data_IF_865573048632
#
_entry.id   IF_865573048632
#
_cell.length_a   1.000
_cell.length_b   1.000
_cell.length_c   1.000
_cell.angle_alpha   90.00
_cell.angle_beta   90.00
_cell.angle_gamma   90.00
#
_symmetry.space_group_name_H-M   'P 1'
#
loop_
_entity.id
_entity.type
_entity.pdbx_description
1 polymer ?
#
# COMPACT_ATOMS: atom_id res chain seq x y z
N UNK A 1 32.60 24.65 -4.30
CA UNK A 1 31.39 23.49 -3.50
C UNK A 1 32.37 22.41 -3.53
N UNK A 2 32.99 21.54 -2.56
CA UNK A 2 33.44 20.18 -2.65
C UNK A 2 32.40 19.34 -2.90
N UNK A 3 32.17 18.53 -3.97
CA UNK A 3 31.10 17.64 -4.43
C UNK A 3 31.28 16.55 -3.07
N UNK A 4 30.15 16.10 -2.53
CA UNK A 4 30.36 15.67 -1.37
C UNK A 4 30.63 13.97 -2.07
N UNK A 5 31.55 13.27 -0.84
CA UNK A 5 32.00 12.10 -1.51
C UNK A 5 30.82 11.09 -1.60
N UNK A 6 30.96 10.90 -2.93
CA UNK A 6 29.72 9.48 -3.42
C UNK A 6 29.84 8.15 -2.15
N UNK A 7 28.86 7.61 -2.09
CA UNK A 7 29.17 6.24 -1.58
C UNK A 7 30.31 5.45 -1.90
N UNK A 8 30.52 4.81 -0.49
CA UNK A 8 32.17 4.15 -0.38
C UNK A 8 31.61 2.44 0.02
N UNK A 9 32.61 1.68 -1.03
CA UNK A 9 31.98 0.31 -0.89
C UNK A 9 32.19 -0.52 0.55
N UNK A 10 31.95 -1.48 0.93
CA UNK A 10 31.55 -2.11 1.48
C UNK A 10 32.75 -2.92 2.60
N UNK A 11 32.73 -2.14 3.25
CA UNK A 11 34.67 -2.68 4.10
C UNK A 11 34.21 -3.89 4.66
N UNK A 12 35.80 -5.22 4.88
CA UNK A 12 35.62 -5.98 5.32
C UNK A 12 34.57 -6.65 6.25
N UNK A 13 34.56 -5.39 7.43
CA UNK A 13 33.94 -6.04 8.53
C UNK A 13 32.23 -5.79 7.81
N UNK A 14 31.61 -5.58 7.16
CA UNK A 14 30.36 -5.44 6.60
C UNK A 14 30.37 -6.54 5.93
N UNK A 15 30.85 -7.22 4.61
CA UNK A 15 30.95 -8.31 4.26
C UNK A 15 31.15 -9.50 5.27
N UNK A 16 31.67 -9.45 6.25
CA UNK A 16 31.65 -10.58 6.85
C UNK A 16 30.17 -10.68 8.05
N UNK A 17 29.69 -9.21 8.33
CA UNK A 17 28.38 -9.43 8.65
C UNK A 17 27.25 -9.83 7.94
N UNK A 18 27.51 -9.25 6.65
CA UNK A 18 26.69 -9.54 5.34
C UNK A 18 26.55 -11.19 5.19
N UNK A 19 27.49 -11.64 5.35
CA UNK A 19 27.78 -13.28 5.09
C UNK A 19 26.96 -13.93 6.41
N UNK A 20 27.55 -13.36 7.47
CA UNK A 20 26.87 -13.87 9.02
C UNK A 20 25.48 -14.07 8.79
N UNK A 21 24.82 -13.34 8.60
CA UNK A 21 23.47 -13.04 7.97
C UNK A 21 22.72 -14.07 6.64
N UNK A 22 23.64 -13.97 5.56
CA UNK A 22 23.03 -15.15 4.54
C UNK A 22 22.89 -16.26 5.36
N UNK A 23 23.84 -17.10 5.73
CA UNK A 23 24.12 -18.06 6.56
C UNK A 23 23.13 -18.14 8.21
N UNK A 24 22.68 -17.87 8.63
CA UNK A 24 22.00 -17.38 10.20
C UNK A 24 20.14 -17.88 9.65
N UNK A 25 19.73 -17.37 8.32
CA UNK A 25 18.62 -17.00 7.49
C UNK A 25 18.06 -18.38 6.54
N UNK A 26 17.06 -19.21 6.50
CA UNK A 26 16.70 -20.15 5.24
C UNK A 26 16.09 -19.27 4.02
N UNK A 27 17.78 -19.00 3.46
CA UNK A 27 17.16 -18.73 2.09
C UNK A 27 16.76 -19.48 1.13
N UNK A 28 16.89 -21.30 0.94
CA UNK A 28 16.23 -21.95 0.31
C UNK A 28 14.86 -21.86 0.17
N UNK A 29 13.89 -21.34 1.49
CA UNK A 29 12.92 -21.47 1.60
C UNK A 29 12.28 -20.15 0.62
N UNK A 30 11.51 -20.99 -0.38
CA UNK A 30 11.00 -19.67 -1.65
C UNK A 30 9.50 -20.13 -1.56
N UNK A 31 8.93 -20.17 -0.19
CA UNK A 31 7.59 -20.09 0.16
C UNK A 31 7.06 -18.78 -0.55
N UNK A 32 7.41 -17.72 0.12
CA UNK A 32 6.60 -16.12 0.10
C UNK A 32 7.47 -15.92 -1.55
N UNK A 33 8.13 -16.54 -2.43
CA UNK A 33 7.94 -15.79 -3.60
C UNK A 33 6.58 -16.28 -4.62
N UNK A 34 6.46 -17.88 -3.95
CA UNK A 34 5.69 -18.74 -4.54
C UNK A 34 4.21 -18.35 -3.97
N UNK A 35 3.90 -17.37 -3.12
CA UNK A 35 3.24 -16.53 -2.47
C UNK A 35 2.79 -15.23 -3.05
N UNK A 36 3.64 -14.44 -3.33
CA UNK A 36 3.84 -13.44 -4.12
C UNK A 36 3.33 -13.41 -5.69
N UNK A 37 3.57 -14.61 -6.53
CA UNK A 37 2.87 -14.93 -7.64
C UNK A 37 1.39 -15.59 -7.62
N UNK A 38 1.22 -16.35 -6.49
CA UNK A 38 -0.29 -16.56 -6.42
C UNK A 38 -1.22 -16.12 -6.63
N UNK A 39 -2.16 -16.33 -7.95
CA UNK A 39 -3.73 -15.12 -8.14
C UNK A 39 -2.92 -14.33 -9.17
N UNK A 40 -1.77 -14.14 -9.55
CA UNK A 40 -1.40 -12.94 -10.81
C UNK A 40 -2.40 -13.07 -12.03
N UNK A 41 -2.93 -11.83 -12.10
CA UNK A 41 -3.93 -11.66 -13.15
C UNK A 41 -3.04 -10.86 -14.68
N UNK A 42 -2.52 -9.89 -14.03
CA UNK A 42 -2.02 -8.69 -14.93
C UNK A 42 -1.03 -7.56 -14.37
N UNK A 43 -0.43 -7.85 -15.16
CA UNK A 43 0.53 -5.91 -14.88
C UNK A 43 0.13 -4.53 -15.83
N UNK A 44 0.04 -3.81 -15.09
CA UNK A 44 -0.53 -2.05 -15.73
C UNK A 44 0.94 -2.15 -17.50
N UNK A 45 -0.01 -1.90 -18.10
CA UNK A 45 1.07 -1.57 -19.31
C UNK A 45 1.76 0.05 -18.90
N UNK A 46 1.32 1.03 -18.40
CA UNK A 46 2.00 2.16 -17.79
C UNK A 46 1.98 2.11 -17.21
N UNK A 47 4.09 2.08 -16.64
CA UNK A 47 4.87 1.65 -15.64
C UNK A 47 4.43 3.06 -14.65
N UNK A 48 4.58 4.43 -14.78
CA UNK A 48 4.72 5.37 -14.28
C UNK A 48 3.42 6.18 -14.13
N UNK A 49 2.87 6.69 -13.13
CA UNK A 49 1.64 6.94 -12.34
C UNK A 49 1.93 8.98 -12.69
N UNK A 50 0.88 9.56 -13.28
CA UNK A 50 1.67 11.41 -13.51
C UNK A 50 0.46 11.88 -12.89
N UNK A 51 0.57 12.92 -11.99
CA UNK A 51 -0.60 14.04 -11.92
C UNK A 51 -0.66 14.70 -13.42
N UNK A 52 -1.54 15.62 -12.85
CA UNK A 52 -2.10 16.52 -13.80
C UNK A 52 -0.89 17.33 -14.82
N UNK A 53 -0.30 18.13 -13.45
CA UNK A 53 1.06 18.73 -14.14
C UNK A 53 2.12 18.15 -15.00
N UNK A 54 2.07 16.83 -14.97
CA UNK A 54 2.72 15.63 -15.82
C UNK A 54 4.47 14.98 -14.98
N UNK A 55 3.97 15.60 -13.60
CA UNK A 55 5.45 15.22 -12.62
C UNK A 55 4.96 13.19 -12.31
N UNK A 56 6.01 12.82 -12.63
CA UNK A 56 5.54 11.56 -12.18
C UNK A 56 5.70 11.43 -10.59
N UNK A 57 4.48 10.73 -10.06
CA UNK A 57 4.05 10.58 -8.52
C UNK A 57 4.56 9.53 -8.24
N UNK A 58 4.54 8.31 -8.83
CA UNK A 58 4.67 6.97 -8.92
C UNK A 58 5.16 6.52 -10.25
N UNK A 59 6.45 4.91 -9.42
CA UNK A 59 7.08 4.76 -10.92
C UNK A 59 7.59 3.34 -10.32
N UNK A 60 6.58 2.07 -11.39
CA UNK A 60 6.91 0.46 -10.52
C UNK A 60 7.86 0.55 -11.08
N UNK A 61 8.64 0.74 -11.88
CA UNK A 61 9.60 -0.02 -12.41
C UNK A 61 11.32 0.80 -11.73
N UNK A 62 11.17 2.09 -11.04
CA UNK A 62 12.46 2.31 -10.06
C UNK A 62 12.96 0.94 -8.83
N UNK A 63 12.57 0.12 -9.06
CA UNK A 63 13.33 -0.46 -8.42
C UNK A 63 13.69 -1.60 -8.91
N UNK A 64 13.87 -1.95 -10.23
CA UNK A 64 14.07 -3.42 -10.99
C UNK A 64 15.31 -3.58 -10.90
N UNK A 65 16.38 -3.06 -10.51
CA UNK A 65 18.11 -3.63 -9.82
C UNK A 65 17.69 -4.31 -9.18
N UNK A 66 16.72 -4.73 -8.36
CA UNK A 66 16.38 -5.61 -7.16
C UNK A 66 16.27 -7.36 -7.66
N UNK A 67 16.05 -7.16 -9.36
CA UNK A 67 16.08 -8.22 -10.14
C UNK A 67 17.37 -9.01 -9.84
N UNK A 68 18.19 -8.30 -9.91
CA UNK A 68 19.61 -9.21 -9.61
C UNK A 68 20.37 -9.72 -8.33
N UNK A 69 21.51 -9.83 -8.34
CA UNK A 69 22.26 -10.36 -7.13
C UNK A 69 22.13 -9.63 -5.84
N UNK A 70 22.15 -10.01 -4.35
CA UNK A 70 22.35 -9.22 -3.25
C UNK A 70 23.58 -8.80 -3.66
N UNK A 71 23.98 -7.24 -3.26
CA UNK A 71 25.44 -6.81 -3.55
C UNK A 71 25.68 -7.17 -2.04
N UNK A 72 27.10 -6.44 -1.67
CA UNK A 72 28.10 -6.60 -0.83
C UNK A 72 27.82 -5.55 0.20
N UNK A 73 26.64 -4.34 -0.37
CA UNK A 73 26.03 -3.28 0.08
C UNK A 73 24.87 -3.33 0.64
N UNK A 74 23.87 -4.33 0.92
CA UNK A 74 22.85 -4.65 1.11
C UNK A 74 22.47 -5.85 1.99
N UNK A 75 22.09 -5.68 3.32
CA UNK A 75 21.42 -6.96 4.12
C UNK A 75 20.55 -8.07 2.95
N UNK A 76 20.99 -9.57 2.79
CA UNK A 76 20.07 -10.23 2.37
C UNK A 76 18.96 -10.59 2.33
N UNK A 77 18.41 -10.14 3.78
CA UNK A 77 17.29 -10.32 4.00
C UNK A 77 16.36 -9.35 3.48
N UNK A 78 17.03 -8.36 4.24
CA UNK A 78 16.02 -6.75 3.08
C UNK A 78 16.18 -6.92 1.62
N UNK A 79 17.15 -7.67 0.66
CA UNK A 79 17.17 -7.37 -0.41
C UNK A 79 15.82 -8.47 -0.75
N UNK A 80 16.00 -9.82 -0.21
CA UNK A 80 15.11 -10.61 -0.63
C UNK A 80 13.55 -9.90 0.13
N UNK A 81 13.47 -9.08 0.51
CA UNK A 81 12.68 -8.30 0.94
C UNK A 81 11.77 -7.59 -0.27
N UNK A 82 12.62 -6.64 -0.68
CA UNK A 82 12.48 -5.86 -1.58
C UNK A 82 11.74 -6.83 -2.78
N UNK A 83 12.64 -7.92 -3.20
CA UNK A 83 12.60 -8.99 -4.87
C UNK A 83 11.00 -9.14 -4.64
N UNK A 84 10.89 -9.39 -3.11
CA UNK A 84 9.30 -9.92 -2.89
C UNK A 84 8.19 -8.74 -3.04
N UNK A 85 8.47 -7.85 -2.66
CA UNK A 85 7.59 -6.48 -2.76
C UNK A 85 7.47 -5.46 -4.15
N UNK A 86 8.52 -5.98 -4.88
CA UNK A 86 8.51 -5.69 -6.82
C UNK A 86 7.64 -6.32 -7.31
N UNK A 87 7.03 -7.09 -6.40
CA UNK A 87 6.05 -7.74 -7.39
C UNK A 87 4.63 -7.47 -7.75
N UNK A 88 4.19 -6.14 -8.10
CA UNK A 88 3.08 -5.58 -8.51
C UNK A 88 2.15 -5.64 -9.61
N UNK A 89 1.15 -5.60 -9.72
CA UNK A 89 -0.25 -6.29 -10.50
C UNK A 89 -1.31 -6.25 -9.89
N UNK A 90 -2.17 -6.82 -10.78
CA UNK A 90 -3.28 -7.22 -10.24
C UNK A 90 -3.15 -8.72 -9.97
N UNK A 91 -4.04 -9.12 -8.50
CA UNK A 91 -4.02 -10.48 -8.07
C UNK A 91 -5.10 -10.89 -7.86
N UNK A 92 -5.99 -12.10 -7.98
CA UNK A 92 -6.99 -12.99 -6.92
C UNK A 92 -6.54 -13.27 -6.19
N UNK A 93 -7.12 -12.64 -4.84
CA UNK A 93 -6.82 -13.61 -3.55
C UNK A 93 -7.47 -15.01 -3.56
N UNK A 94 -9.16 -14.70 -3.88
CA UNK A 94 -10.13 -15.37 -3.78
C UNK A 94 -10.63 -14.82 -4.68
N UNK A 95 -11.72 -15.87 -5.36
CA UNK A 95 -12.61 -15.50 -6.24
C UNK A 95 -13.64 -14.30 -5.53
N UNK A 96 -13.70 -13.43 -6.66
CA UNK A 96 -14.61 -11.94 -6.19
C UNK A 96 -13.78 -11.22 -5.55
N UNK A 97 -12.39 -11.41 -4.86
CA UNK A 97 -11.67 -10.53 -4.17
C UNK A 97 -10.00 -9.95 -4.67
N UNK A 98 -9.88 -9.04 -5.64
CA UNK A 98 -8.67 -8.49 -5.81
C UNK A 98 -7.74 -7.88 -4.87
N UNK A 99 -6.32 -7.79 -5.37
CA UNK A 99 -5.50 -6.88 -4.91
C UNK A 99 -4.79 -6.22 -5.88
N UNK A 100 -4.35 -4.65 -5.64
CA UNK A 100 -3.31 -3.98 -6.58
C UNK A 100 -2.37 -3.89 -5.63
N UNK A 101 -1.25 -4.21 -5.90
CA UNK A 101 0.09 -4.32 -5.13
C UNK A 101 1.06 -3.25 -6.07
N UNK A 102 1.84 -2.61 -5.28
CA UNK A 102 3.19 -1.94 -6.23
C UNK A 102 2.81 -0.87 -6.55
N UNK A 103 1.24 -0.12 -6.47
CA UNK A 103 1.33 1.02 -6.76
C UNK A 103 0.98 2.30 -5.92
N UNK A 104 1.55 1.99 -5.22
CA UNK A 104 1.97 2.72 -3.93
C UNK A 104 2.74 1.74 -2.64
N UNK A 105 2.70 2.41 -1.56
CA UNK A 105 3.38 1.90 -0.52
C UNK A 105 2.51 0.79 0.29
N UNK A 106 1.36 1.03 0.10
CA UNK A 106 0.49 0.39 0.69
C UNK A 106 0.32 -0.88 -0.76
N UNK A 107 -1.53 -1.54 -0.34
CA UNK A 107 -2.30 -2.91 -0.91
C UNK A 107 -3.55 -1.87 -1.26
N UNK A 108 -4.65 -1.89 -2.74
CA UNK A 108 -5.44 -1.42 -2.27
C UNK A 108 -6.29 -3.04 -2.76
N UNK A 109 -7.59 -2.74 -2.20
CA UNK A 109 -8.48 -4.37 -1.99
C UNK A 109 -9.38 -3.71 -2.88
N UNK A 110 -10.26 -4.89 -4.08
CA UNK A 110 -11.49 -4.74 -4.70
C UNK A 110 -12.17 -6.01 -4.39
N UNK A 111 -13.35 -5.83 -3.70
CA UNK A 111 -14.01 -6.98 -3.60
C UNK A 111 -15.56 -6.79 -4.80
N UNK A 112 -15.55 -7.95 -5.46
CA UNK A 112 -17.00 -7.84 -6.13
C UNK A 112 -18.12 -8.00 -5.12
N UNK A 113 -18.88 -7.30 -5.80
CA UNK A 113 -20.38 -7.24 -5.53
C UNK A 113 -22.00 -7.09 -6.31
N UNK A 114 -22.83 -7.39 -5.65
CA UNK A 114 -23.99 -7.50 -6.41
C UNK A 114 -24.09 -6.50 -7.43
N UNK A 115 -24.01 -5.25 -7.14
CA UNK A 115 -24.44 -4.12 -7.86
C UNK A 115 -22.45 -3.23 -8.44
N UNK A 116 -21.66 -3.65 -7.85
CA UNK A 116 -20.36 -2.97 -8.48
C UNK A 116 -19.42 -3.41 -7.78
N UNK A 117 -18.59 -2.71 -7.07
CA UNK A 117 -17.02 -2.95 -6.11
C UNK A 117 -17.20 -2.02 -4.66
N UNK A 118 -16.81 -3.41 -3.83
CA UNK A 118 -16.06 -2.31 -2.72
C UNK A 118 -14.36 -2.17 -2.68
N UNK A 119 -14.19 -0.91 -2.15
CA UNK A 119 -12.36 -0.52 -2.44
C UNK A 119 -12.36 -0.76 -1.07
N UNK A 120 -11.26 -1.06 -0.84
CA UNK A 120 -10.53 -1.16 0.85
C UNK A 120 -9.23 -0.81 0.67
N UNK A 121 -8.91 0.22 1.11
CA UNK A 121 -7.42 1.03 1.45
C UNK A 121 -7.23 1.65 0.05
N UNK A 122 -7.74 2.61 -0.71
CA UNK A 122 -7.27 3.37 -1.43
C UNK A 122 -6.19 4.49 -1.27
N UNK A 123 -4.68 3.76 -0.92
CA UNK A 123 -3.82 4.34 -1.13
C UNK A 123 -3.23 5.45 -0.63
N UNK A 124 -2.08 6.15 -0.76
CA UNK A 124 -1.84 7.42 -0.28
C UNK A 124 -2.18 8.48 -1.51
N UNK A 125 -2.48 8.36 -2.56
CA UNK A 125 -2.50 9.47 -3.54
C UNK A 125 -3.98 9.17 -4.58
N UNK A 126 -4.61 10.27 -4.84
CA UNK A 126 -5.56 10.16 -5.81
C UNK A 126 -5.19 9.36 -7.68
N UNK A 127 -3.96 9.47 -7.81
CA UNK A 127 -3.53 9.12 -9.13
C UNK A 127 -2.94 8.00 -9.02
N UNK A 128 -2.19 7.39 -7.89
CA UNK A 128 -1.97 6.18 -7.70
C UNK A 128 -3.52 5.11 -7.71
N UNK A 129 -4.45 5.52 -6.66
CA UNK A 129 -5.80 4.65 -6.51
C UNK A 129 -6.80 4.72 -7.76
N UNK A 130 -6.07 5.87 -8.70
CA UNK A 130 -7.14 5.38 -10.01
C UNK A 130 -6.46 4.88 -10.53
N UNK A 131 -4.97 5.03 -11.05
CA UNK A 131 -4.33 3.95 -11.62
C UNK A 131 -4.60 2.47 -11.19
N UNK A 132 -4.64 1.93 -10.11
CA UNK A 132 -5.26 0.88 -9.53
C UNK A 132 -5.90 0.30 -10.20
N UNK A 133 -6.82 1.53 -9.95
CA UNK A 133 -8.16 0.60 -10.26
C UNK A 133 -8.97 0.20 -11.79
N UNK A 134 -8.30 1.70 -12.23
CA UNK A 134 -8.42 1.34 -14.10
C UNK A 134 -7.68 -0.04 -14.65
N UNK A 135 -6.66 -0.57 -13.38
CA UNK A 135 -5.85 -1.61 -13.92
C UNK A 135 -7.19 -2.99 -13.52
N UNK A 136 -7.32 -2.37 -12.42
CA UNK A 136 -8.34 -3.71 -12.10
C UNK A 136 -9.87 -3.58 -13.37
N UNK A 137 -10.52 -2.58 -13.32
CA UNK A 137 -11.71 -2.24 -14.62
C UNK A 137 -10.85 -2.76 -15.81
N UNK A 138 -10.02 -2.51 -16.70
CA UNK A 138 -8.97 -3.67 -17.80
C UNK A 138 -9.34 -4.57 -17.96
N UNK A 139 -9.48 -5.43 -16.72
CA UNK A 139 -9.24 -7.22 -16.85
C UNK A 139 -10.76 -7.71 -16.14
N UNK A 140 -11.68 -6.92 -15.22
CA UNK A 140 -13.00 -7.06 -14.33
C UNK A 140 -14.23 -6.85 -14.91
N UNK A 141 -14.14 -5.82 -15.38
CA UNK A 141 -14.87 -4.85 -16.36
C UNK A 141 -15.00 -3.52 -15.94
N UNK A 142 -15.61 -2.54 -15.88
CA UNK A 142 -15.96 -1.44 -15.43
C UNK A 142 -17.09 -1.21 -14.36
N UNK A 143 -16.89 -1.94 -13.33
CA UNK A 143 -18.22 -1.85 -12.11
C UNK A 143 -17.74 -0.36 -11.09
N UNK A 144 -18.96 0.11 -11.06
CA UNK A 144 -18.79 1.05 -10.59
C UNK A 144 -18.49 0.74 -8.87
N UNK A 145 -17.85 2.09 -7.93
CA UNK A 145 -17.94 1.41 -6.71
C UNK A 145 -19.24 1.73 -5.63
N UNK A 146 -19.11 1.14 -5.47
CA UNK A 146 -20.40 1.17 -4.11
C UNK A 146 -20.56 1.21 -2.76
N UNK A 147 -19.35 0.90 -2.42
CA UNK A 147 -19.15 0.89 -0.80
C UNK A 147 -17.30 1.38 -0.90
N UNK A 148 -16.88 1.59 0.16
CA UNK A 148 -15.77 1.57 0.53
C UNK A 148 -15.57 1.86 2.53
N UNK A 149 -14.42 0.96 2.54
CA UNK A 149 -13.80 0.70 3.63
C UNK A 149 -11.88 1.14 4.00
N UNK A 150 -12.24 2.26 4.92
CA UNK A 150 -10.62 2.30 5.51
C UNK A 150 -10.30 1.31 6.68
N UNK A 151 -9.37 0.74 6.66
CA UNK A 151 -9.03 -0.22 8.01
C UNK A 151 -8.63 0.48 8.97
N UNK A 152 -8.01 1.18 8.93
CA UNK A 152 -7.30 2.11 9.66
C UNK A 152 -6.93 3.77 9.72
N UNK A 153 -6.31 4.34 10.53
CA UNK A 153 -6.41 5.88 10.59
C UNK A 153 -4.69 5.92 9.94
N UNK A 154 -4.21 5.35 9.13
CA UNK A 154 -2.90 5.86 8.68
C UNK A 154 -3.22 6.40 6.76
N UNK A 155 -2.42 7.35 6.46
CA UNK A 155 -2.38 8.14 5.17
C UNK A 155 -2.36 7.27 4.01
N UNK A 156 -1.80 6.16 4.17
CA UNK A 156 -1.78 5.54 2.82
C UNK A 156 -3.29 4.13 2.68
N UNK A 157 -3.78 3.96 3.71
CA UNK A 157 -4.92 3.38 3.92
C UNK A 157 -5.99 4.31 3.28
N UNK A 158 -6.30 6.21 3.17
CA UNK A 158 -6.91 6.16 2.69
C UNK A 158 -6.95 7.71 2.20
N UNK A 159 -5.80 8.21 1.93
CA UNK A 159 -5.16 8.98 0.73
C UNK A 159 -5.70 9.13 -0.45
N UNK A 160 -5.80 8.31 -0.61
CA UNK A 160 -6.13 8.18 -2.45
C UNK A 160 -7.61 8.16 -2.99
N UNK A 161 -8.44 8.10 -1.72
CA UNK A 161 -9.83 7.96 -2.09
C UNK A 161 -11.19 8.82 -3.10
N UNK A 162 -10.49 10.13 -3.45
CA UNK A 162 -11.28 10.95 -4.29
C UNK A 162 -10.64 10.70 -5.57
N UNK A 163 -9.70 9.32 -5.62
CA UNK A 163 -9.21 8.69 -6.89
C UNK A 163 -10.12 7.33 -7.13
N UNK A 164 -10.90 7.15 -6.38
CA UNK A 164 -11.85 5.51 -6.64
C UNK A 164 -13.28 6.22 -6.51
N UNK A 165 -13.58 7.40 -5.50
CA UNK A 165 -15.03 7.84 -5.22
C UNK A 165 -15.03 9.22 -5.86
N UNK A 166 -16.75 9.55 -5.99
CA UNK A 166 -16.72 11.55 -5.93
C UNK A 166 -17.55 11.73 -4.75
N UNK A 167 -16.74 12.89 -4.13
CA UNK A 167 -16.77 12.96 -2.65
C UNK A 167 -18.43 13.12 -2.80
N UNK A 168 -19.06 13.86 -4.34
CA UNK A 168 -20.18 14.21 -4.61
C UNK A 168 -21.47 13.07 -4.03
N UNK A 169 -21.32 12.05 -4.01
CA UNK A 169 -22.01 10.83 -4.40
C UNK A 169 -21.84 9.87 -2.74
N UNK A 170 -20.89 10.13 -2.19
CA UNK A 170 -20.55 9.82 -0.69
C UNK A 170 -21.57 11.12 -0.03
N UNK A 171 -21.58 12.39 -0.07
CA UNK A 171 -21.94 13.34 0.53
C UNK A 171 -23.75 13.36 0.22
N UNK A 172 -24.08 12.28 -0.85
CA UNK A 172 -25.58 12.15 -1.18
C UNK A 172 -26.24 10.74 -0.78
N UNK A 173 -24.94 10.13 0.34
CA UNK A 173 -25.75 9.20 0.76
C UNK A 173 -25.36 7.93 -0.29
N UNK A 174 -25.08 8.13 -1.24
CA UNK A 174 -24.69 6.72 -2.64
C UNK A 174 -23.82 5.79 -2.09
N UNK A 175 -23.00 6.45 -1.77
CA UNK A 175 -21.88 5.38 -1.11
C UNK A 175 -21.23 5.44 -0.08
N UNK A 176 -21.33 3.97 0.70
CA UNK A 176 -21.24 4.56 2.18
C UNK A 176 -20.23 4.36 2.35
N UNK A 177 -18.88 4.86 3.35
CA UNK A 177 -17.53 4.58 3.63
C UNK A 177 -17.34 3.75 5.39
N UNK A 178 -17.09 3.07 5.87
CA UNK A 178 -16.75 2.53 6.73
C UNK A 178 -15.35 2.57 7.58
N UNK A 179 -15.38 2.83 8.56
CA UNK A 179 -14.10 3.11 9.41
C UNK A 179 -14.11 2.82 10.64
N UNK A 180 -13.13 2.13 11.43
CA UNK A 180 -13.30 1.84 12.97
C UNK A 180 -13.36 3.40 13.70
N UNK A 181 -14.41 3.33 14.77
CA UNK A 181 -14.25 3.99 15.92
C UNK A 181 -13.57 5.21 16.03
N UNK A 182 -13.38 6.48 16.02
CA UNK A 182 -12.53 6.98 16.03
C UNK A 182 -11.27 7.27 15.06
N UNK A 183 -11.61 6.69 13.62
CA UNK A 183 -11.19 6.61 12.77
C UNK A 183 -10.13 8.32 12.22
N UNK A 184 -11.69 9.49 12.31
CA UNK A 184 -11.50 10.63 11.80
C UNK A 184 -10.70 11.74 12.95
N UNK A 185 -10.21 11.59 14.17
CA UNK A 185 -10.03 12.38 15.17
C UNK A 185 -8.69 11.45 14.98
N UNK A 186 -8.44 10.74 14.99
CA UNK A 186 -6.60 9.86 14.80
C UNK A 186 -6.59 10.06 13.75
N UNK A 187 -6.94 10.24 12.22
CA UNK A 187 -6.31 10.62 11.06
C UNK A 187 -6.04 11.96 11.02
N UNK A 188 -6.52 12.85 11.70
CA UNK A 188 -6.48 14.47 11.65
C UNK A 188 -5.48 14.97 12.72
N UNK A 189 -5.70 14.10 13.94
CA UNK A 189 -4.70 14.47 15.22
C UNK A 189 -3.12 14.09 15.10
N UNK A 190 -3.04 12.89 14.14
CA UNK A 190 -1.49 12.43 13.97
C UNK A 190 -1.24 13.47 13.03
N UNK A 191 -1.72 13.92 11.99
CA UNK A 191 -0.73 14.91 10.83
C UNK A 191 -0.98 16.33 11.66
N UNK A 192 -1.37 17.06 12.29
CA UNK A 192 -1.47 18.51 12.63
C UNK A 192 -0.88 18.79 13.91
N UNK A 193 -1.00 17.76 14.86
CA UNK A 193 0.18 18.15 16.30
C UNK A 193 1.68 18.29 16.02
N UNK A 194 2.24 17.00 15.43
CA UNK A 194 3.68 17.12 15.17
C UNK A 194 3.82 16.68 13.83
N UNK A 195 3.48 17.28 13.47
CA UNK A 195 3.28 17.23 11.26
C UNK A 195 4.54 17.49 10.75
N UNK A 196 4.76 18.64 11.53
CA UNK A 196 6.34 18.98 10.50
C UNK A 196 7.43 17.92 10.87
N UNK A 197 7.45 17.79 12.75
CA UNK A 197 8.29 17.15 12.66
C UNK A 197 8.41 15.67 12.29
N UNK A 198 7.58 15.02 12.32
CA UNK A 198 7.06 13.78 11.69
C UNK A 198 7.61 13.72 10.42
N UNK A 199 7.31 14.66 9.48
CA UNK A 199 6.85 14.60 8.24
C UNK A 199 8.50 14.73 7.64
N UNK A 200 9.55 15.34 8.13
CA UNK A 200 10.90 16.00 7.67
C UNK A 200 11.74 14.32 8.58
N UNK A 201 11.17 13.92 9.64
CA UNK A 201 11.59 12.47 10.02
C UNK A 201 10.97 11.53 9.11
N UNK A 202 10.46 11.39 8.43
CA UNK A 202 9.68 10.57 7.46
C UNK A 202 10.69 10.37 6.25
N UNK A 203 11.12 11.47 5.93
CA UNK A 203 11.91 11.26 4.83
C UNK A 203 13.05 11.11 5.18
N UNK A 204 13.99 11.05 6.33
CA UNK A 204 14.95 10.24 6.57
C UNK A 204 14.24 8.45 6.75
N UNK A 205 13.40 7.94 7.80
CA UNK A 205 12.43 6.93 7.16
C UNK A 205 12.16 6.07 5.58
N UNK A 206 12.12 6.96 4.84
CA UNK A 206 11.55 6.82 3.47
C UNK A 206 12.57 6.54 2.53
N UNK A 207 13.82 7.27 3.10
CA UNK A 207 14.66 7.77 2.42
C UNK A 207 14.38 8.72 0.94
N UNK A 208 14.28 9.65 1.29
CA UNK A 208 13.58 10.54 0.05
C UNK A 208 14.40 11.14 -0.73
N UNK A 209 15.86 11.24 0.16
CA UNK A 209 16.22 12.15 -0.90
C UNK A 209 17.76 10.47 -1.32
N UNK A 210 17.57 9.92 -1.30
CA UNK A 210 18.57 8.62 -1.15
C UNK A 210 18.47 8.40 -2.56
N UNK A 211 19.09 8.17 -3.67
CA UNK A 211 18.95 7.44 -4.99
C UNK A 211 18.36 6.16 -5.12
N UNK A 212 17.96 5.50 -5.84
CA UNK A 212 17.11 4.43 -5.62
C UNK A 212 17.91 3.19 -5.75
N UNK A 213 18.62 2.22 -5.25
CA UNK A 213 19.52 1.59 -5.86
C UNK A 213 19.98 0.46 -4.60
N UNK A 214 21.28 -0.31 -5.26
CA UNK A 214 21.97 -1.04 -4.30
C UNK A 214 22.88 -0.33 -3.39
N UNK A 215 23.44 0.85 -3.56
CA UNK A 215 24.32 1.56 -2.40
C UNK A 215 23.28 2.92 -1.82
N UNK A 216 21.82 2.99 -2.13
CA UNK A 216 20.84 3.73 -1.40
C UNK A 216 19.86 3.28 -1.02
N UNK A 217 18.44 3.52 -1.19
CA UNK A 217 16.85 3.01 -1.25
C UNK A 217 17.05 2.08 -2.07
N UNK A 218 16.85 1.04 -1.12
CA UNK A 218 16.24 -0.45 -1.55
C UNK A 218 14.65 -0.58 -1.10
N UNK A 219 13.86 0.28 -0.57
CA UNK A 219 12.78 -0.53 -0.24
C UNK A 219 12.52 0.14 1.72
N UNK A 220 11.47 0.45 2.01
CA UNK A 220 10.67 0.75 3.40
C UNK A 220 10.40 -0.52 4.26
N UNK A 221 10.85 -1.98 3.62
CA UNK A 221 10.62 -2.95 4.13
C UNK A 221 9.12 -3.82 4.41
N UNK A 222 8.02 -2.53 4.39
CA UNK A 222 6.80 -3.00 3.89
C UNK A 222 6.53 -3.23 2.95
N UNK A 223 6.73 -1.70 1.88
CA UNK A 223 6.65 -1.61 0.17
C UNK A 223 7.68 -1.12 0.50
N UNK A 224 7.54 -0.60 -1.36
CA UNK A 224 8.88 0.35 -2.19
C UNK A 224 9.49 2.02 -1.24
N UNK A 225 8.20 2.68 -1.32
CA UNK A 225 7.94 4.03 -0.86
C UNK A 225 6.88 4.86 -0.68
N UNK A 226 6.53 5.52 -0.35
CA UNK A 226 5.43 6.47 -0.30
C UNK A 226 4.76 7.45 -1.92
N UNK A 227 4.09 7.10 -2.26
CA UNK A 227 3.21 8.16 -3.89
C UNK A 227 3.73 9.68 -3.07
N UNK A 228 3.75 10.42 -4.57
CA UNK A 228 4.17 12.04 -4.35
C UNK A 228 3.06 13.04 -4.87
N UNK A 229 1.99 11.90 -4.89
CA UNK A 229 0.73 12.63 -5.54
C UNK A 229 0.17 13.04 -4.78
N UNK A 230 -1.35 13.59 -4.88
CA UNK A 230 -2.35 14.30 -3.83
C UNK A 230 -3.08 13.47 -2.99
N UNK A 231 -2.61 13.46 -1.51
CA UNK A 231 -3.20 12.81 -0.44
C UNK A 231 -4.96 13.74 -0.23
N UNK A 232 -5.59 12.89 -0.10
CA UNK A 232 -7.05 12.59 0.08
C UNK A 232 -7.90 12.60 0.95
N UNK A 233 -9.38 12.95 1.85
CA UNK A 233 -9.99 12.86 2.75
C UNK A 233 -11.12 12.39 2.60
N UNK A 234 -12.50 11.81 2.32
CA UNK A 234 -13.50 11.73 2.93
C UNK A 234 -13.96 11.07 3.75
N UNK A 235 -14.68 11.80 5.33
CA UNK A 235 -15.00 11.17 5.90
C UNK A 235 -15.69 9.71 6.31
N UNK A 236 -15.59 9.37 6.72
CA UNK A 236 -16.74 7.89 6.98
C UNK A 236 -17.95 8.17 7.30
N UNK A 237 -19.01 7.55 6.80
CA UNK A 237 -20.42 8.18 6.83
C UNK A 237 -20.92 6.56 7.88
N UNK A 238 -20.19 5.48 8.60
CA UNK A 238 -20.62 4.39 9.32
C UNK A 238 -19.43 4.43 10.15
N UNK A 239 -19.15 4.35 11.27
CA UNK A 239 -18.16 4.01 12.32
C UNK A 239 -18.34 2.19 12.65
N UNK A 240 -17.48 1.56 12.60
CA UNK A 240 -17.58 -0.26 13.54
C UNK A 240 -17.27 0.56 14.88
N UNK A 241 -18.11 0.49 15.72
CA UNK A 241 -17.92 0.49 17.01
C UNK A 241 -17.42 -0.61 18.10
N UNK A 242 -18.26 -1.94 17.80
CA UNK A 242 -17.61 -2.83 18.26
C UNK A 242 -17.40 -4.81 17.73
N UNK A 243 -15.74 -5.06 18.32
CA UNK A 243 -16.28 -6.33 17.38
C UNK A 243 -17.20 -7.11 17.45
N UNK A 244 -17.30 -8.16 16.54
CA UNK A 244 -18.68 -8.75 16.39
C UNK A 244 -19.57 -7.82 14.98
N UNK A 245 -19.72 -6.76 14.81
CA UNK A 245 -20.45 -5.83 14.49
C UNK A 245 -20.42 -6.41 12.68
N UNK A 246 -21.47 -6.04 12.24
CA UNK A 246 -21.52 -7.22 10.52
C UNK A 246 -22.18 -5.99 10.04
N UNK A 247 -21.83 -5.81 9.18
CA UNK A 247 -22.36 -4.73 7.93
C UNK A 247 -22.67 -5.66 6.70
N UNK A 248 -23.78 -5.36 5.91
CA UNK A 248 -23.65 -5.42 4.71
C UNK A 248 -23.46 -4.65 3.34
N UNK A 249 -22.40 -4.63 2.48
CA UNK A 249 -22.37 -3.22 1.68
C UNK A 249 -22.51 -3.96 0.41
N UNK A 250 -23.59 -3.52 -0.47
CA UNK A 250 -23.66 -4.20 -2.14
C UNK A 250 -23.67 -6.20 -1.57
N UNK A 251 -24.64 -6.50 -0.74
CA UNK A 251 -24.97 -7.78 -1.38
C UNK A 251 -23.61 -8.58 -0.24
N UNK A 252 -22.77 -7.85 -0.27
CA UNK A 252 -21.45 -8.30 0.63
C UNK A 252 -21.61 -8.30 2.37
N UNK A 253 -22.05 -9.05 2.71
CA UNK A 253 -21.89 -9.70 4.18
C UNK A 253 -20.04 -9.63 4.90
N UNK A 254 -20.01 -8.93 6.29
CA UNK A 254 -18.79 -8.61 6.46
C UNK A 254 -18.64 -8.54 8.13
N UNK A 255 -17.79 -9.20 8.93
CA UNK A 255 -17.91 -8.88 10.07
C UNK A 255 -16.66 -8.37 10.51
N UNK A 256 -16.75 -7.35 11.46
CA UNK A 256 -15.63 -6.80 12.36
C UNK A 256 -14.90 -6.92 13.33
N UNK A 257 -13.89 -7.08 13.59
CA UNK A 257 -12.96 -7.11 14.79
C UNK A 257 -12.13 -5.80 15.15
N UNK A 258 -12.57 -5.10 16.15
CA UNK A 258 -11.79 -4.20 16.45
C UNK A 258 -10.91 -3.97 16.99
N UNK A 259 -9.62 -3.49 16.58
CA UNK A 259 -8.05 -3.08 17.21
C UNK A 259 -7.36 -2.25 17.92
N UNK A 260 -8.28 -1.32 18.39
CA UNK A 260 -7.24 -0.40 18.72
C UNK A 260 -6.22 -0.13 19.49
N UNK A 261 -4.77 0.71 18.77
CA UNK A 261 -3.87 0.92 19.57
C UNK A 261 -3.12 -0.76 19.29
N UNK A 262 -3.24 -1.33 18.35
CA UNK A 262 -2.11 -2.34 17.31
C UNK A 262 -1.24 -1.68 16.89
N UNK A 263 -1.36 -1.13 15.18
CA UNK A 263 -0.51 -0.75 14.17
C UNK A 263 -0.87 0.56 14.62
N UNK A 264 -2.36 1.37 14.45
CA UNK A 264 -2.63 2.04 14.56
C UNK A 264 -3.91 2.54 15.72
N UNK A 265 -4.23 3.87 16.24
CA UNK A 265 -5.39 4.48 17.27
C UNK A 265 -6.26 3.68 17.09
N UNK A 266 -7.04 3.82 15.60
CA UNK A 266 -8.44 3.17 15.65
C UNK A 266 -7.92 2.48 14.10
N UNK A 267 -8.02 1.36 14.54
CA UNK A 267 -7.83 0.34 13.47
C UNK A 267 -8.97 -1.18 13.62
N UNK A 268 -9.05 -1.83 12.44
CA UNK A 268 -9.96 -3.24 12.35
C UNK A 268 -9.70 -4.19 12.04
N UNK A 269 -9.81 -5.43 12.20
CA UNK A 269 -9.62 -6.91 11.13
C UNK A 269 -10.99 -6.80 10.79
N UNK A 270 -11.22 -7.35 9.54
CA UNK A 270 -12.37 -7.97 9.07
C UNK A 270 -12.56 -8.95 8.11
N UNK A 271 -13.54 -10.09 8.10
CA UNK A 271 -13.85 -11.51 8.09
C UNK A 271 -15.15 -11.14 6.78
N UNK A 272 -14.71 -11.89 5.59
CA UNK A 272 -15.52 -12.04 4.83
C UNK A 272 -16.64 -13.37 4.64
N UNK A 273 -17.56 -13.81 5.58
CA UNK A 273 -17.86 -15.07 6.34
C UNK A 273 -18.52 -15.74 4.77
N UNK A 274 -18.87 -15.34 3.90
CA UNK A 274 -19.24 -16.41 2.24
C UNK A 274 -17.85 -16.27 1.25
N UNK A 275 -16.84 -15.99 1.38
CA UNK A 275 -15.82 -15.96 1.02
C UNK A 275 -14.85 -17.10 1.67
N UNK A 276 -14.37 -18.07 1.06
CA UNK A 276 -13.68 -19.16 1.26
C UNK A 276 -12.19 -19.42 0.41
#
# INVERSE_FOLDING_TARGET
MTASPGPRPATESTRAAIAAAAASLPFDNATDFDATERGFVAKATERQVRADDGRVVWDMDAYAFLDGDCPDTANPSLWRQGQLLVRDGLFEVVPGIYQLRGFDLSVMTVVEADNGIIVIDPLICKETAAAALALYREHRGDRPVTGMIYTHSHLDHFGGAEGVVDRADVDAGKIPILAPEGFLDHAVSENVYAGTAMARRAGYMYGAALTKGPEGQIGAGLGQTTSTGEPTLIPPTLDITATGQTEVLDGVRIEFQLTPGTEAPAEMNFYFPDHR
#
